data_IF_160697022263
#
_entry.id   IF_160697022263
#
_cell.length_a   1.000
_cell.length_b   1.000
_cell.length_c   1.000
_cell.angle_alpha   90.00
_cell.angle_beta   90.00
_cell.angle_gamma   90.00
#
_symmetry.space_group_name_H-M   'P 1'
#
loop_
_entity.id
_entity.type
_entity.pdbx_description
1 polymer ?
#
# COMPACT_ATOMS: atom_id res chain seq x y z
N UNK A 1 5.77 -31.51 -4.49
CA UNK A 1 5.46 -31.42 -3.39
C UNK A 1 6.62 -30.52 -2.57
N UNK A 2 5.88 -29.38 -2.22
CA UNK A 2 6.79 -28.17 -1.68
C UNK A 2 6.42 -28.91 -0.56
N UNK A 3 8.10 -28.63 -0.02
CA UNK A 3 8.15 -28.75 1.56
C UNK A 3 7.80 -27.88 2.39
N UNK A 4 6.89 -27.53 2.88
CA UNK A 4 6.19 -26.41 3.98
C UNK A 4 7.22 -26.50 5.49
N UNK A 5 8.33 -24.98 5.30
CA UNK A 5 9.08 -24.84 6.46
C UNK A 5 8.44 -25.02 7.95
N UNK A 6 8.81 -25.67 8.78
CA UNK A 6 8.43 -25.81 9.65
C UNK A 6 9.23 -25.07 11.04
N UNK A 7 9.04 -24.23 11.79
CA UNK A 7 9.66 -23.56 12.80
C UNK A 7 9.28 -24.05 14.34
N UNK A 8 9.97 -24.25 14.80
CA UNK A 8 9.93 -25.16 16.32
C UNK A 8 10.24 -24.34 17.77
N UNK A 9 9.83 -23.21 18.33
CA UNK A 9 10.06 -22.56 19.17
C UNK A 9 10.38 -23.17 20.75
N UNK A 10 10.88 -23.91 21.69
CA UNK A 10 10.83 -24.54 22.72
C UNK A 10 11.10 -23.44 24.00
N UNK A 11 10.16 -23.00 24.96
CA UNK A 11 10.46 -22.16 25.92
C UNK A 11 10.54 -23.34 27.22
N UNK A 12 11.40 -22.45 28.19
CA UNK A 12 11.48 -23.13 29.28
C UNK A 12 10.37 -22.33 30.19
N UNK A 13 10.16 -21.39 29.70
CA UNK A 13 9.30 -20.86 30.88
C UNK A 13 8.06 -20.51 30.44
N UNK A 14 6.73 -20.87 31.94
CA UNK A 14 5.15 -20.88 31.64
C UNK A 14 4.72 -19.52 32.13
N UNK A 15 5.88 -18.11 31.52
CA UNK A 15 4.87 -17.34 30.94
C UNK A 15 4.87 -17.08 29.52
N UNK A 16 3.70 -16.81 29.59
CA UNK A 16 2.89 -16.75 27.99
C UNK A 16 2.77 -15.66 27.82
N UNK A 17 3.63 -14.32 28.40
CA UNK A 17 3.95 -13.18 28.07
C UNK A 17 5.11 -12.89 27.04
N UNK A 18 5.94 -13.69 27.11
CA UNK A 18 7.54 -13.79 26.85
C UNK A 18 7.10 -14.36 25.14
N UNK A 19 5.79 -15.29 24.86
CA UNK A 19 5.57 -15.46 22.99
C UNK A 19 5.15 -14.66 23.04
N UNK A 20 4.25 -13.88 23.57
CA UNK A 20 3.06 -12.81 23.19
C UNK A 20 4.30 -11.27 22.47
N UNK A 21 5.31 -11.13 23.27
CA UNK A 21 6.60 -10.09 22.80
C UNK A 21 7.41 -10.69 22.04
N UNK A 22 7.71 -11.71 21.99
CA UNK A 22 8.27 -12.25 20.84
C UNK A 22 7.88 -12.17 19.78
N UNK A 23 6.39 -12.84 19.58
CA UNK A 23 5.47 -12.85 18.56
C UNK A 23 5.18 -10.95 17.72
N UNK A 24 4.93 -10.04 18.97
CA UNK A 24 4.79 -8.61 18.46
C UNK A 24 6.30 -8.35 17.54
N UNK A 25 7.34 -8.56 18.65
CA UNK A 25 8.37 -7.92 18.10
C UNK A 25 8.91 -8.25 17.06
N UNK A 26 9.23 -10.20 16.49
CA UNK A 26 8.75 -10.30 15.31
C UNK A 26 8.25 -9.53 14.37
N UNK A 27 6.92 -9.44 14.35
CA UNK A 27 5.65 -8.66 13.56
C UNK A 27 6.34 -7.42 13.36
N UNK A 28 6.47 -6.77 14.59
CA UNK A 28 7.02 -5.29 14.34
C UNK A 28 8.66 -5.02 13.61
N UNK A 29 9.25 -5.95 13.80
CA UNK A 29 10.67 -5.83 12.52
C UNK A 29 10.57 -6.68 11.25
N UNK A 30 9.19 -7.26 10.70
CA UNK A 30 9.20 -7.83 9.77
C UNK A 30 8.08 -6.75 9.29
N UNK A 31 7.27 -5.79 9.93
CA UNK A 31 6.57 -4.40 9.07
C UNK A 31 7.70 -3.47 8.40
N UNK A 32 8.58 -3.21 9.78
CA UNK A 32 9.48 -2.16 9.54
C UNK A 32 10.16 -2.63 8.39
N UNK A 33 10.97 -3.52 8.39
CA UNK A 33 11.70 -3.90 7.00
C UNK A 33 10.61 -4.33 5.71
N UNK A 34 9.61 -4.52 5.89
CA UNK A 34 8.40 -4.06 5.08
C UNK A 34 8.09 -2.68 4.35
N UNK A 35 8.14 -2.11 5.55
CA UNK A 35 8.03 -0.09 4.65
C UNK A 35 9.75 0.07 4.38
N UNK A 36 10.70 -0.67 4.30
CA UNK A 36 11.58 -0.21 3.71
C UNK A 36 12.58 -0.49 1.98
N UNK A 37 11.43 -1.86 2.12
CA UNK A 37 11.52 -2.72 0.80
C UNK A 37 10.35 -2.52 0.16
N UNK A 38 9.88 -1.51 0.06
CA UNK A 38 8.38 -1.25 -0.64
C UNK A 38 8.76 -1.16 -1.71
N UNK A 39 7.88 -2.27 -2.82
CA UNK A 39 7.76 -2.41 -4.53
C UNK A 39 6.49 -1.83 -4.29
N UNK A 40 6.61 -0.65 -5.86
CA UNK A 40 4.74 -1.11 -6.21
C UNK A 40 4.75 -1.94 -7.36
N UNK A 41 3.64 -2.57 -7.03
CA UNK A 41 3.16 -3.73 -8.54
C UNK A 41 2.40 -2.64 -9.39
N UNK A 42 2.75 -2.89 -10.91
CA UNK A 42 2.33 -2.15 -11.90
C UNK A 42 1.59 -3.08 -11.98
N UNK A 43 0.17 -3.45 -12.52
CA UNK A 43 -0.22 -4.06 -13.58
C UNK A 43 -0.82 -3.50 -14.79
N UNK A 44 -0.34 -4.37 -15.91
CA UNK A 44 -0.47 -4.42 -17.45
C UNK A 44 -2.00 -4.83 -17.95
N UNK A 45 -2.76 -4.29 -17.94
CA UNK A 45 -4.05 -5.02 -19.10
C UNK A 45 -3.70 -4.64 -20.23
N UNK A 46 -3.79 -5.70 -20.87
CA UNK A 46 -4.31 -5.95 -22.49
C UNK A 46 -5.41 -5.49 -22.93
N UNK A 47 -5.15 -5.58 -24.34
CA UNK A 47 -6.75 -4.98 -25.41
C UNK A 47 -7.84 -5.44 -25.16
N UNK A 48 -7.84 -6.87 -24.12
CA UNK A 48 -8.81 -7.62 -23.74
C UNK A 48 -9.06 -7.93 -22.45
N UNK A 49 -8.50 -6.97 -21.75
CA UNK A 49 -8.86 -6.82 -20.14
C UNK A 49 -8.61 -7.42 -19.65
N UNK A 50 -7.07 -8.47 -20.23
CA UNK A 50 -6.80 -9.41 -19.15
C UNK A 50 -5.38 -8.48 -18.81
N UNK A 51 -4.99 -9.10 -16.96
CA UNK A 51 -4.37 -8.59 -16.75
C UNK A 51 -2.91 -9.43 -17.02
N UNK A 52 -1.70 -9.01 -17.72
CA UNK A 52 -1.00 -9.76 -18.73
C UNK A 52 0.13 -9.89 -17.89
N UNK A 53 0.81 -8.39 -17.36
CA UNK A 53 2.06 -9.21 -16.86
C UNK A 53 1.83 -7.58 -15.66
N UNK A 54 2.26 -7.80 -14.34
CA UNK A 54 2.78 -7.05 -13.03
C UNK A 54 4.64 -6.88 -13.45
N UNK A 55 5.01 -5.20 -13.58
CA UNK A 55 6.13 -5.07 -12.98
C UNK A 55 6.08 -4.18 -12.14
N UNK A 56 7.27 -4.75 -10.72
CA UNK A 56 7.17 -4.10 -9.77
C UNK A 56 8.61 -3.39 -9.79
N UNK A 57 7.73 -1.79 -9.71
CA UNK A 57 8.71 -0.24 -8.85
C UNK A 57 8.97 -0.27 -7.60
N UNK A 58 10.26 0.10 -7.61
CA UNK A 58 10.89 0.91 -7.21
C UNK A 58 9.67 2.32 -5.87
N UNK A 59 9.52 2.30 -4.47
CA UNK A 59 8.71 3.17 -4.18
C UNK A 59 9.11 4.34 -4.22
N UNK A 60 8.78 5.58 -4.63
CA UNK A 60 8.82 6.51 -4.76
C UNK A 60 8.38 7.58 -3.76
N UNK A 61 9.22 8.23 -3.14
CA UNK A 61 9.04 8.82 -1.47
C UNK A 61 7.70 9.98 -2.08
N UNK A 62 7.12 9.94 -1.14
CA UNK A 62 6.06 11.32 -1.53
C UNK A 62 6.84 12.97 -1.85
N UNK A 63 8.16 12.70 -0.76
CA UNK A 63 8.72 13.97 -0.93
C UNK A 63 9.50 14.06 -2.28
N UNK A 64 9.75 13.33 -3.15
CA UNK A 64 10.15 13.84 -4.33
C UNK A 64 8.95 14.56 -5.28
N UNK A 65 8.26 14.24 -4.95
CA UNK A 65 6.91 15.25 -5.80
C UNK A 65 6.88 16.65 -5.96
N UNK A 66 7.12 17.05 -6.48
CA UNK A 66 6.74 19.08 -6.85
C UNK A 66 5.56 18.99 -7.32
N UNK A 67 4.85 18.99 -6.24
CA UNK A 67 3.55 19.82 -5.90
C UNK A 67 3.12 20.91 -5.43
N UNK A 68 1.98 21.87 -5.50
CA UNK A 68 1.78 22.80 -4.53
C UNK A 68 1.65 22.00 -3.17
N UNK A 69 1.97 22.64 -1.90
CA UNK A 69 1.46 21.16 -0.72
C UNK A 69 0.40 21.46 -0.35
N UNK A 70 -0.61 22.23 -0.38
CA UNK A 70 -2.08 22.13 -0.26
C UNK A 70 -2.38 21.22 -1.28
N UNK A 71 -2.33 20.84 -2.79
CA UNK A 71 -2.96 20.14 -3.15
C UNK A 71 -2.86 18.60 -3.30
N UNK A 72 -1.16 18.44 -2.12
CA UNK A 72 -0.54 16.90 -2.31
C UNK A 72 -1.16 16.64 -0.85
N UNK A 73 -1.12 17.38 0.23
CA UNK A 73 -1.89 17.19 1.74
C UNK A 73 -3.49 16.70 1.57
N UNK A 74 -4.10 17.29 0.22
CA UNK A 74 -5.71 17.42 0.02
C UNK A 74 -6.02 16.27 -0.33
N UNK A 75 -4.98 15.62 -1.16
CA UNK A 75 -5.19 14.50 -1.93
C UNK A 75 -4.89 13.14 -1.08
N UNK A 76 -3.64 13.40 -0.71
CA UNK A 76 -3.69 12.06 0.85
C UNK A 76 -4.17 11.98 1.35
N UNK A 77 -4.57 12.87 2.29
CA UNK A 77 -5.84 13.06 3.27
C UNK A 77 -7.29 12.96 2.94
N UNK A 78 -7.56 13.09 1.39
CA UNK A 78 -9.15 12.64 1.21
C UNK A 78 -8.87 10.88 0.74
N UNK A 79 -7.91 10.56 0.57
CA UNK A 79 -7.28 9.39 -0.26
C UNK A 79 -7.45 8.18 1.23
N UNK A 80 -6.63 9.04 2.57
CA UNK A 80 -6.90 7.90 3.51
C UNK A 80 -8.02 7.91 4.22
N UNK A 81 -8.82 8.94 4.03
CA UNK A 81 -10.49 9.14 4.80
C UNK A 81 -11.08 8.31 4.14
N UNK A 82 -11.11 8.05 2.58
CA UNK A 82 -11.53 7.15 1.72
C UNK A 82 -11.27 5.73 2.29
N UNK A 83 -10.28 5.12 2.71
CA UNK A 83 -9.94 4.14 2.89
C UNK A 83 -10.21 3.95 4.44
N UNK A 84 -10.65 4.56 5.10
CA UNK A 84 -10.62 3.92 6.47
C UNK A 84 -12.31 4.03 6.40
N UNK A 85 -12.92 4.75 5.56
CA UNK A 85 -14.24 4.82 6.10
C UNK A 85 -15.48 3.70 5.08
N UNK A 86 -14.37 3.10 5.10
CA UNK A 86 -15.33 1.39 4.61
C UNK A 86 -16.79 1.08 5.05
N UNK A 87 -16.49 1.05 6.00
CA UNK A 87 -18.26 0.71 7.45
C UNK A 87 -18.69 1.89 7.51
N UNK A 88 -18.49 3.01 6.56
CA UNK A 88 -19.76 4.06 6.36
C UNK A 88 -20.56 3.76 5.32
N UNK A 89 -19.84 3.37 3.77
CA UNK A 89 -20.20 2.92 2.79
C UNK A 89 -21.11 1.77 2.79
N UNK A 90 -20.63 0.50 3.87
CA UNK A 90 -21.22 0.02 3.82
C UNK A 90 -22.31 -0.03 4.49
N UNK A 91 -22.54 0.36 5.38
CA UNK A 91 -24.06 1.28 6.36
C UNK A 91 -24.64 1.72 5.18
N UNK A 92 -24.71 2.82 4.49
CA UNK A 92 -25.13 3.59 3.71
C UNK A 92 -25.82 2.75 2.40
N UNK A 93 -25.29 1.80 2.29
CA UNK A 93 -25.72 0.75 0.85
C UNK A 93 -24.96 1.10 -0.82
N UNK A 94 -23.83 2.21 -0.44
CA UNK A 94 -23.14 2.36 -1.56
C UNK A 94 -21.95 2.05 -2.03
N UNK A 95 -21.90 2.10 -3.22
CA UNK A 95 -20.15 1.26 -2.97
C UNK A 95 -19.31 2.38 -2.61
N UNK A 96 -18.12 1.61 -2.32
CA UNK A 96 -17.19 1.78 -1.87
C UNK A 96 -16.43 1.84 -2.96
N UNK A 97 -16.13 3.51 -4.04
CA UNK A 97 -15.61 3.40 -5.17
C UNK A 97 -15.13 5.45 -5.19
N UNK A 98 -13.79 5.47 -5.74
CA UNK A 98 -13.34 7.31 -5.60
C UNK A 98 -12.90 7.26 -7.18
N UNK A 99 -13.15 8.00 -7.48
CA UNK A 99 -12.58 8.36 -8.65
C UNK A 99 -11.94 9.76 -8.96
N UNK A 100 -10.30 9.67 -9.11
CA UNK A 100 -9.61 11.27 -9.05
C UNK A 100 -9.60 11.99 -10.91
N UNK A 101 -9.56 12.98 -10.89
CA UNK A 101 -9.24 13.71 -12.27
C UNK A 101 -8.16 14.43 -11.96
N UNK A 102 -6.74 14.05 -12.59
CA UNK A 102 -5.49 14.64 -12.62
C UNK A 102 -5.03 15.61 -13.81
N UNK A 103 -5.07 16.71 -13.96
CA UNK A 103 -4.88 17.09 -15.40
C UNK A 103 -4.36 18.34 -15.53
N UNK A 104 -4.05 18.81 -16.67
CA UNK A 104 -2.72 19.88 -16.77
C UNK A 104 -1.96 19.59 -18.37
N UNK A 105 -0.58 20.76 -18.36
CA UNK A 105 -0.24 20.22 -19.37
C UNK A 105 0.76 19.09 -19.51
N UNK A 106 1.06 18.31 -20.60
CA UNK A 106 1.95 17.38 -20.77
C UNK A 106 3.58 17.40 -19.90
N UNK A 107 4.05 16.22 -18.84
CA UNK A 107 5.27 16.75 -19.09
C UNK A 107 4.66 17.28 -17.04
N UNK A 108 3.88 17.64 -16.69
CA UNK A 108 3.65 18.35 -15.18
C UNK A 108 3.39 17.42 -14.24
N UNK A 109 4.02 15.66 -14.28
CA UNK A 109 3.58 14.92 -13.36
C UNK A 109 2.62 13.86 -12.97
N UNK A 110 1.55 14.39 -13.78
CA UNK A 110 0.22 13.80 -13.90
C UNK A 110 0.72 12.05 -13.30
N UNK A 111 1.20 11.13 -13.74
CA UNK A 111 1.44 9.96 -14.12
C UNK A 111 2.31 9.61 -12.70
N UNK A 112 3.55 10.62 -12.50
CA UNK A 112 4.31 10.65 -10.91
C UNK A 112 3.78 10.63 -9.96
N UNK A 113 2.44 11.67 -10.00
CA UNK A 113 1.70 11.49 -8.64
C UNK A 113 0.75 10.51 -8.26
N UNK A 114 0.51 9.73 -9.32
CA UNK A 114 -0.27 8.66 -8.98
C UNK A 114 0.61 7.41 -8.69
N UNK A 115 1.92 7.03 -9.20
CA UNK A 115 3.09 6.29 -8.92
C UNK A 115 3.28 6.63 -7.12
N UNK A 116 3.42 7.78 -6.91
CA UNK A 116 3.80 8.02 -5.64
C UNK A 116 2.80 8.19 -4.26
N UNK A 117 1.40 8.27 -5.30
CA UNK A 117 0.06 7.76 -3.82
C UNK A 117 0.13 6.57 -3.93
N UNK A 118 0.16 5.95 -5.21
CA UNK A 118 -0.02 3.87 -4.55
C UNK A 118 1.45 4.07 -3.41
N UNK A 119 2.51 4.46 -3.95
CA UNK A 119 4.09 4.35 -3.14
C UNK A 119 3.49 4.30 -1.69
N UNK A 120 2.81 5.86 -1.25
CA UNK A 120 2.53 6.29 -0.18
C UNK A 120 1.46 5.67 0.55
N UNK A 121 0.50 4.89 0.19
CA UNK A 121 -0.79 3.99 0.99
C UNK A 121 -0.24 2.98 0.73
N UNK A 122 0.62 2.56 -0.28
CA UNK A 122 0.98 0.77 0.18
C UNK A 122 -0.45 -0.29 -0.94
N UNK A 123 -0.93 0.66 -2.01
CA UNK A 123 -1.87 0.36 -2.99
C UNK A 123 -0.75 -0.41 -4.29
N UNK A 124 -1.28 -1.07 -5.01
CA UNK A 124 -0.94 -1.51 -6.16
C UNK A 124 -1.47 -0.97 -7.30
N UNK A 125 -1.08 -0.68 -8.72
CA UNK A 125 -1.29 0.09 -9.93
C UNK A 125 -2.48 -0.76 -10.88
N UNK A 126 -3.00 -0.77 -11.54
CA UNK A 126 -3.61 -1.15 -12.47
C UNK A 126 -4.34 -0.90 -13.84
#
# INVERSE_FOLDING_TARGET
MESGGSITIILHSSDKAVLADLIETGHQKYSENRVSTSTVTVHLTDNRGECAKAITKSRRALSTLILPTDIKETIVADTRQFLENENWYNQAGISHSRGYLIYGDPGTGKSATIHVLASELGLEVS
#
